data_IF_414233928148
#
_entry.id   IF_414233928148
#
_cell.length_a   1.000
_cell.length_b   1.000
_cell.length_c   1.000
_cell.angle_alpha   90.00
_cell.angle_beta   90.00
_cell.angle_gamma   90.00
#
_symmetry.space_group_name_H-M   'P 1'
#
loop_
_entity.id
_entity.type
_entity.pdbx_description
1 polymer ?
#
# COMPACT_ATOMS: atom_id res chain seq x y z
N UNK A 1 -9.92 -6.79 -10.64
CA UNK A 1 -8.81 -7.47 -9.42
C UNK A 1 -8.49 -6.36 -8.52
N UNK A 2 -8.22 -6.86 -7.54
CA UNK A 2 -7.34 -5.73 -6.33
C UNK A 2 -5.97 -5.86 -6.62
N UNK A 3 -5.52 -4.63 -6.01
CA UNK A 3 -3.97 -3.92 -5.90
C UNK A 3 -3.87 -4.94 -4.36
N UNK A 4 -3.03 -5.02 -3.91
CA UNK A 4 -2.59 -5.38 -2.91
C UNK A 4 -0.92 -4.67 -2.70
N UNK A 5 -0.75 -3.55 -1.82
CA UNK A 5 0.38 -2.74 -1.62
C UNK A 5 1.13 -3.63 -0.18
N UNK A 6 2.08 -3.49 -0.22
CA UNK A 6 2.64 -4.04 1.02
C UNK A 6 2.68 -5.46 1.56
N UNK A 7 2.44 -6.54 0.36
CA UNK A 7 2.24 -7.40 0.84
C UNK A 7 3.40 -8.55 1.33
N UNK A 8 4.81 -8.34 1.60
CA UNK A 8 5.55 -9.01 2.24
C UNK A 8 5.77 -8.81 3.41
N UNK A 9 4.70 -7.62 4.51
CA UNK A 9 4.60 -7.36 5.53
C UNK A 9 3.59 -8.30 6.16
N UNK A 10 3.62 -8.52 7.74
CA UNK A 10 3.01 -9.06 8.28
C UNK A 10 0.97 -9.55 7.83
N UNK A 11 0.46 -8.11 7.64
CA UNK A 11 -0.65 -8.29 7.47
C UNK A 11 -0.95 -7.99 5.96
N UNK A 12 0.16 -7.84 5.26
CA UNK A 12 0.11 -7.95 3.45
C UNK A 12 0.09 -9.74 3.18
N UNK A 13 0.90 -10.43 3.93
CA UNK A 13 0.91 -11.43 3.83
C UNK A 13 -0.63 -12.29 4.15
N UNK A 14 -1.02 -11.79 5.38
CA UNK A 14 -2.64 -12.11 5.93
C UNK A 14 -3.60 -12.22 4.55
N UNK A 15 -3.35 -11.26 3.66
CA UNK A 15 -4.31 -10.03 3.36
C UNK A 15 -4.44 -11.04 1.79
N UNK A 16 -2.75 -11.69 1.71
CA UNK A 16 -2.80 -12.28 0.12
C UNK A 16 -3.24 -13.63 0.59
N UNK A 17 -3.22 -14.33 1.50
CA UNK A 17 -3.53 -15.94 1.94
C UNK A 17 -4.95 -15.64 1.80
N UNK A 18 -5.88 -15.04 2.17
CA UNK A 18 -6.97 -14.61 2.02
C UNK A 18 -7.64 -14.50 1.01
N UNK A 19 -6.89 -13.22 0.09
CA UNK A 19 -7.59 -13.31 -1.30
C UNK A 19 -7.07 -14.71 -2.35
N UNK A 20 -6.12 -15.16 -1.95
CA UNK A 20 -6.20 -16.51 -2.81
C UNK A 20 -7.36 -17.48 -2.24
N UNK A 21 -7.61 -17.45 -0.63
CA UNK A 21 -8.55 -18.78 -0.32
C UNK A 21 -9.81 -18.39 -1.22
N UNK A 22 -10.27 -16.93 -0.83
CA UNK A 22 -11.45 -16.77 -1.55
C UNK A 22 -11.48 -17.02 -3.75
N UNK A 23 -10.27 -17.27 -3.71
CA UNK A 23 -10.00 -17.28 -5.85
C UNK A 23 -10.19 -15.73 -5.89
N UNK A 24 -10.33 -14.49 -5.29
CA UNK A 24 -10.63 -13.23 -5.87
C UNK A 24 -9.13 -12.57 -6.13
N UNK A 25 -9.14 -12.69 -7.87
CA UNK A 25 -8.02 -11.85 -8.34
C UNK A 25 -7.54 -10.72 -7.91
N UNK A 26 -6.00 -10.68 -7.97
CA UNK A 26 -5.32 -9.88 -7.00
C UNK A 26 -3.87 -9.47 -7.47
N UNK A 27 -3.65 -8.84 -7.52
CA UNK A 27 -1.77 -8.33 -7.69
C UNK A 27 -1.36 -7.88 -6.57
N UNK A 28 0.01 -7.56 -6.21
CA UNK A 28 1.38 -7.63 -5.34
C UNK A 28 1.59 -6.83 -5.80
N UNK A 29 1.44 -5.41 -5.16
CA UNK A 29 2.70 -4.62 -6.03
C UNK A 29 3.31 -4.14 -4.71
N UNK A 30 4.32 -4.38 -5.41
CA UNK A 30 6.41 -3.89 -4.62
C UNK A 30 6.65 -2.62 -5.09
N UNK A 31 7.18 -1.97 -3.97
CA UNK A 31 7.98 -0.64 -4.33
C UNK A 31 9.03 -0.74 -4.97
N UNK A 32 9.69 -1.71 -5.19
CA UNK A 32 10.67 -2.32 -6.03
C UNK A 32 10.05 -2.03 -7.51
N UNK A 33 9.47 -2.32 -7.66
CA UNK A 33 8.52 -2.80 -9.31
C UNK A 33 8.11 -1.50 -9.43
N UNK A 34 7.32 -0.35 -8.60
CA UNK A 34 6.76 0.84 -8.78
C UNK A 34 6.82 1.73 -7.35
N UNK A 35 7.64 2.33 -7.40
CA UNK A 35 7.70 3.65 -6.20
C UNK A 35 6.37 4.63 -6.12
N UNK A 36 5.61 3.51 -5.71
CA UNK A 36 4.41 4.07 -5.07
C UNK A 36 4.15 5.46 -4.00
N UNK A 37 4.87 5.58 -3.80
CA UNK A 37 5.48 7.09 -2.80
C UNK A 37 5.52 8.47 -3.73
N UNK A 38 5.58 7.96 -5.06
CA UNK A 38 5.52 9.02 -5.75
C UNK A 38 3.69 9.00 -6.52
N UNK A 39 3.19 10.00 -6.04
CA UNK A 39 1.73 9.85 -6.81
C UNK A 39 1.68 10.12 -7.94
N UNK A 40 2.63 11.09 -8.94
CA UNK A 40 2.06 10.61 -10.63
C UNK A 40 3.00 9.45 -11.03
N UNK A 41 3.73 8.51 -10.63
CA UNK A 41 3.67 7.08 -11.12
C UNK A 41 2.65 6.56 -10.25
N UNK A 42 2.07 6.01 -9.14
CA UNK A 42 0.88 5.87 -9.08
C UNK A 42 -0.64 5.77 -9.60
N UNK A 43 -0.44 7.03 -9.66
CA UNK A 43 -1.99 7.35 -10.76
C UNK A 43 -1.95 6.90 -12.16
N UNK A 44 -0.31 7.44 -12.63
CA UNK A 44 -0.23 6.77 -13.94
C UNK A 44 -0.63 5.11 -13.99
N UNK A 45 -0.04 3.97 -12.95
CA UNK A 45 0.13 2.62 -13.07
C UNK A 45 -2.05 2.63 -12.62
N UNK A 46 -2.29 3.48 -11.74
CA UNK A 46 -3.76 3.34 -11.79
C UNK A 46 -4.92 3.42 -13.15
N UNK A 47 -4.82 4.25 -13.32
CA UNK A 47 -4.89 4.39 -14.63
C UNK A 47 -4.97 3.78 -15.64
N UNK A 48 -3.75 2.76 -16.11
CA UNK A 48 -3.45 2.14 -16.91
C UNK A 48 -4.04 0.57 -16.64
N UNK A 49 -3.91 0.03 -15.04
CA UNK A 49 -4.54 -1.39 -14.52
C UNK A 49 -6.08 -1.10 -14.46
N UNK A 50 -6.48 -0.34 -14.18
CA UNK A 50 -7.90 0.08 -13.41
C UNK A 50 -8.32 -0.94 -12.41
N UNK A 51 -7.83 -1.35 -11.16
CA UNK A 51 -8.07 -2.06 -10.06
C UNK A 51 -9.38 -1.56 -9.94
N UNK A 52 -10.27 -2.53 -9.30
CA UNK A 52 -11.32 -2.28 -8.78
C UNK A 52 -11.11 -1.80 -7.20
N UNK A 53 -10.20 -2.03 -6.71
CA UNK A 53 -10.04 -1.79 -5.46
C UNK A 53 -8.25 -1.80 -5.42
N UNK A 54 -8.27 -0.70 -4.59
CA UNK A 54 -6.75 -0.98 -3.58
C UNK A 54 -6.61 -0.99 -1.81
N UNK A 55 -5.62 -2.09 -1.81
CA UNK A 55 -5.63 -2.55 -0.35
C UNK A 55 -4.22 -2.10 -0.28
N UNK A 56 -4.46 -1.21 1.07
CA UNK A 56 -2.83 -0.61 1.40
C UNK A 56 -2.64 -1.19 3.16
N UNK A 57 -1.52 -2.27 2.97
CA UNK A 57 -1.33 -2.63 3.94
C UNK A 57 0.24 -2.75 4.27
N UNK A 58 0.76 -1.54 3.39
CA UNK A 58 2.10 -0.62 3.46
C UNK A 58 2.46 0.43 4.36
N UNK A 59 3.46 0.39 5.70
CA UNK A 59 3.83 0.93 6.49
C UNK A 59 5.19 0.86 7.02
N UNK A 60 5.55 1.58 7.91
CA UNK A 60 6.57 1.82 8.70
C UNK A 60 6.40 1.09 10.09
N UNK A 61 6.88 -0.33 10.65
CA UNK A 61 6.74 -0.88 12.03
C UNK A 61 7.85 -0.43 12.81
N UNK A 62 8.93 -0.07 12.15
CA UNK A 62 10.13 0.16 13.34
C UNK A 62 10.89 -1.25 13.49
N UNK A 63 12.06 -1.01 13.30
CA UNK A 63 13.07 -2.57 13.69
C UNK A 63 14.03 -2.04 14.65
N UNK A 64 14.00 -3.29 15.46
CA UNK A 64 13.37 -4.27 15.58
C UNK A 64 12.07 -4.00 15.87
N UNK A 65 11.66 -2.91 16.46
CA UNK A 65 9.60 -3.03 16.83
C UNK A 65 9.69 -1.41 16.79
N UNK A 66 8.44 -2.05 16.96
CA UNK A 66 7.78 -0.35 17.34
C UNK A 66 8.23 1.15 18.07
N UNK A 67 9.10 0.80 18.68
CA UNK A 67 9.94 1.64 19.88
C UNK A 67 10.95 2.45 18.68
N UNK A 68 11.52 1.60 18.39
CA UNK A 68 12.14 2.63 16.79
C UNK A 68 11.48 3.28 16.48
N UNK A 69 10.43 3.73 16.09
CA UNK A 69 10.12 4.91 15.40
C UNK A 69 9.72 5.81 15.87
N UNK A 70 10.08 6.09 17.57
CA UNK A 70 10.55 7.58 18.75
C UNK A 70 11.52 7.75 17.68
N UNK A 71 12.79 7.33 17.37
CA UNK A 71 14.26 7.82 17.28
C UNK A 71 13.69 7.71 15.42
N UNK A 72 13.43 6.58 14.49
CA UNK A 72 13.02 7.21 13.21
C UNK A 72 11.79 8.04 13.04
N UNK A 73 11.88 9.19 12.88
CA UNK A 73 10.50 10.28 13.05
C UNK A 73 10.34 10.21 11.57
N UNK A 74 10.96 10.45 10.97
CA UNK A 74 11.16 10.75 9.74
C UNK A 74 10.58 9.69 9.23
N UNK A 75 11.17 8.75 8.88
CA UNK A 75 10.92 7.34 8.44
C UNK A 75 8.97 7.07 8.46
N UNK A 76 8.82 7.18 10.22
CA UNK A 76 7.69 7.00 10.41
C UNK A 76 6.84 7.67 9.61
N UNK A 77 7.32 9.42 10.27
CA UNK A 77 6.03 10.27 8.77
C UNK A 77 5.76 9.95 7.56
N UNK A 78 7.06 9.09 6.97
CA UNK A 78 6.78 8.69 5.48
C UNK A 78 6.17 7.96 5.09
N UNK A 79 6.38 6.76 6.05
CA UNK A 79 5.87 5.74 5.46
C UNK A 79 4.15 5.48 6.23
N UNK A 80 4.19 6.43 7.29
CA UNK A 80 2.52 5.74 8.10
C UNK A 80 1.48 7.26 7.62
N UNK A 81 1.84 8.69 7.02
CA UNK A 81 1.53 9.74 6.99
C UNK A 81 1.52 10.12 5.31
N UNK A 82 2.64 10.32 5.03
CA UNK A 82 2.81 10.96 3.14
C UNK A 82 2.66 9.59 2.82
N UNK A 83 3.01 8.62 3.40
CA UNK A 83 2.64 7.44 1.96
C UNK A 83 1.10 6.84 1.55
N UNK A 84 -0.36 6.54 2.94
CA UNK A 84 -1.12 6.65 3.18
C UNK A 84 -1.78 8.11 2.46
N UNK A 85 -1.35 9.19 2.84
CA UNK A 85 -1.59 10.58 1.76
C UNK A 85 -1.56 10.42 0.33
N UNK A 86 -0.57 10.29 0.12
CA UNK A 86 -0.26 10.02 -1.56
C UNK A 86 -1.09 9.19 -1.64
N UNK A 87 -1.26 7.68 -1.52
CA UNK A 87 -2.62 6.38 -1.72
C UNK A 87 -3.51 7.09 -2.12
N UNK A 88 -4.45 7.62 -0.86
CA UNK A 88 -5.63 8.35 -0.93
C UNK A 88 -5.89 8.88 -2.01
N UNK A 89 -5.07 10.12 -2.29
CA UNK A 89 -5.00 11.00 -3.47
C UNK A 89 -5.09 11.08 -4.40
N UNK A 90 -3.88 9.67 -4.74
CA UNK A 90 -3.78 9.22 -6.36
C UNK A 90 -4.98 8.38 -6.82
N UNK A 91 -5.95 7.17 -5.55
CA UNK A 91 -7.19 6.45 -5.50
C UNK A 91 -8.22 7.61 -6.08
N UNK A 92 -8.15 8.39 -5.52
CA UNK A 92 -9.07 9.37 -5.55
C UNK A 92 -9.03 9.83 -6.77
N UNK A 93 -7.76 10.58 -7.16
CA UNK A 93 -7.63 11.30 -8.73
C UNK A 93 -8.17 9.75 -9.42
N UNK A 94 -7.99 8.56 -9.60
CA UNK A 94 -8.27 7.66 -10.55
C UNK A 94 -10.04 7.46 -10.41
N UNK A 95 -10.72 7.97 -9.55
CA UNK A 95 -11.79 7.42 -9.26
C UNK A 95 -11.69 5.38 -8.74
N UNK A 96 -10.29 5.22 -7.91
CA UNK A 96 -10.19 3.84 -7.34
C UNK A 96 -10.81 3.83 -5.77
N UNK A 97 -11.90 3.18 -5.26
CA UNK A 97 -11.88 3.08 -3.93
C UNK A 97 -10.58 2.30 -3.14
N UNK A 98 -10.65 2.71 -1.95
CA UNK A 98 -9.70 1.76 -1.55
C UNK A 98 -9.50 1.99 0.12
N UNK A 99 -8.76 0.73 0.44
CA UNK A 99 -8.75 0.88 2.07
C UNK A 99 -7.28 0.57 2.77
N UNK A 100 -7.33 1.09 3.92
CA UNK A 100 -6.06 1.86 4.49
C UNK A 100 -6.43 0.95 5.46
N UNK A 101 -5.34 0.13 6.18
CA UNK A 101 -4.49 -0.60 7.45
C UNK A 101 -3.97 0.54 8.58
N UNK A 102 -4.28 1.06 9.42
CA UNK A 102 -3.36 1.89 10.63
C UNK A 102 -3.44 1.23 11.69
#
# INVERSE_FOLDING_TARGET
MILLLGATGYIGQAFATELQKRHQPFTALSRKELDYTKFELFLKHLQRTKPEFVVNAAGYTGKPNVDACENAKADTLQGNTLLPQTIAQACAAAQVPWGHVS
#
